data_IF_021161645498
#
_entry.id   IF_021161645498
#
_cell.length_a   1.000
_cell.length_b   1.000
_cell.length_c   1.000
_cell.angle_alpha   90.00
_cell.angle_beta   90.00
_cell.angle_gamma   90.00
#
_symmetry.space_group_name_H-M   'P 1'
#
loop_
_entity.id
_entity.type
_entity.pdbx_description
1 polymer ?
#
# COMPACT_ATOMS: atom_id res chain seq x y z
N UNK A 1 23.78 -0.84 -17.43
CA UNK A 1 22.94 -0.38 -16.36
C UNK A 1 23.05 -0.94 -15.28
N UNK A 2 23.03 -0.68 -14.22
CA UNK A 2 23.82 -0.71 -12.93
C UNK A 2 21.85 -1.20 -12.39
N UNK A 3 22.36 -2.81 -12.49
CA UNK A 3 21.45 -3.71 -11.68
C UNK A 3 20.48 -3.46 -10.10
N UNK A 4 21.13 -2.85 -9.55
CA UNK A 4 21.08 -2.48 -7.87
C UNK A 4 20.03 -1.23 -7.73
N UNK A 5 19.12 -0.89 -8.24
CA UNK A 5 18.37 0.40 -7.57
C UNK A 5 16.92 -0.31 -7.12
N UNK A 6 16.93 -0.47 -6.21
CA UNK A 6 15.97 -0.42 -5.26
C UNK A 6 14.45 -0.15 -6.20
N UNK A 7 13.52 -1.60 -5.77
CA UNK A 7 12.49 -1.45 -6.88
C UNK A 7 11.53 -0.17 -5.74
N UNK A 8 11.00 0.52 -6.17
CA UNK A 8 10.14 1.59 -5.32
C UNK A 8 8.20 1.10 -6.38
N UNK A 9 7.36 1.17 -5.60
CA UNK A 9 6.10 1.34 -5.80
C UNK A 9 6.15 2.16 -6.94
N UNK A 10 5.08 2.13 -8.02
CA UNK A 10 4.65 3.18 -8.88
C UNK A 10 3.72 4.10 -8.38
N UNK A 11 2.91 4.44 -7.08
CA UNK A 11 2.00 5.00 -6.68
C UNK A 11 2.28 4.90 -4.99
N UNK A 12 1.65 6.54 -4.88
CA UNK A 12 2.22 6.88 -3.42
C UNK A 12 0.69 6.01 -2.48
N UNK A 13 0.91 5.26 -1.49
CA UNK A 13 -0.14 4.45 -0.62
C UNK A 13 -0.12 5.29 0.79
N UNK A 14 -1.61 5.72 0.84
CA UNK A 14 -1.61 6.08 2.97
C UNK A 14 -0.88 4.92 3.47
N UNK A 15 -0.01 5.54 4.47
CA UNK A 15 0.33 4.36 5.39
C UNK A 15 1.43 3.73 4.61
N UNK A 16 2.18 4.33 3.43
CA UNK A 16 3.20 3.06 3.22
C UNK A 16 4.17 3.08 3.76
N UNK A 17 4.97 1.81 4.14
CA UNK A 17 5.63 1.27 4.89
C UNK A 17 7.50 1.01 4.61
N UNK A 18 7.14 1.67 3.18
CA UNK A 18 8.88 1.71 2.60
C UNK A 18 10.01 2.28 3.67
N UNK A 19 9.68 2.85 4.54
CA UNK A 19 10.82 3.73 5.69
C UNK A 19 10.92 2.66 6.65
N UNK A 20 10.27 1.57 7.03
CA UNK A 20 10.77 0.51 7.68
C UNK A 20 10.53 -0.93 7.52
N UNK A 21 10.69 -0.76 6.17
CA UNK A 21 10.62 -2.33 4.98
C UNK A 21 11.92 -2.89 5.47
N UNK A 22 13.25 -2.00 5.62
CA UNK A 22 14.41 -2.86 5.65
C UNK A 22 14.33 -3.16 7.23
N UNK A 23 13.62 -2.18 7.98
CA UNK A 23 14.01 -3.02 9.67
C UNK A 23 13.24 -4.05 9.74
N UNK A 24 11.94 -4.60 8.99
CA UNK A 24 10.96 -5.12 9.05
C UNK A 24 11.87 -6.56 8.34
N UNK A 25 11.96 -6.43 7.06
CA UNK A 25 12.93 -7.25 6.83
C UNK A 25 14.49 -7.78 7.93
N UNK A 26 14.82 -7.31 8.38
CA UNK A 26 15.97 -7.77 8.89
C UNK A 26 15.52 -8.49 10.15
N UNK A 27 13.96 -8.20 10.88
CA UNK A 27 13.43 -9.20 12.03
C UNK A 27 12.91 -9.98 11.57
N UNK A 28 12.49 -9.83 10.19
CA UNK A 28 11.71 -11.59 9.25
C UNK A 28 13.09 -12.41 8.69
N UNK A 29 13.92 -11.58 8.56
CA UNK A 29 14.89 -12.44 8.14
C UNK A 29 14.53 -13.58 6.84
N UNK A 30 15.73 -14.46 6.08
CA UNK A 30 15.49 -14.79 4.94
C UNK A 30 14.35 -15.75 5.22
N UNK A 31 13.62 -15.79 4.71
CA UNK A 31 12.15 -16.45 4.78
C UNK A 31 11.72 -17.41 3.40
N UNK A 32 11.34 -18.44 3.19
CA UNK A 32 11.07 -19.57 2.48
C UNK A 32 10.03 -18.67 1.69
N UNK A 33 9.04 -18.25 2.59
CA UNK A 33 7.61 -18.14 2.31
C UNK A 33 7.34 -16.38 2.73
N UNK A 34 6.93 -15.48 1.61
CA UNK A 34 6.51 -14.62 2.07
C UNK A 34 4.67 -14.18 2.01
N UNK A 35 3.94 -14.28 2.88
CA UNK A 35 2.76 -13.35 2.74
C UNK A 35 2.54 -11.83 3.41
N UNK A 36 1.68 -11.08 2.39
CA UNK A 36 1.44 -9.90 2.95
C UNK A 36 -0.24 -9.50 2.37
N UNK A 37 -1.30 -9.57 3.18
CA UNK A 37 -2.21 -9.94 3.07
C UNK A 37 -3.13 -8.24 3.28
N UNK A 38 -2.40 -7.73 3.16
CA UNK A 38 -2.61 -6.26 3.20
C UNK A 38 -1.78 -5.25 2.11
N UNK A 39 -1.39 -5.54 0.96
CA UNK A 39 -0.10 -5.04 0.33
C UNK A 39 -0.27 -3.91 -0.40
N UNK A 40 -1.75 -3.40 -0.56
CA UNK A 40 -1.50 -2.03 -1.03
C UNK A 40 -0.57 -1.94 -1.90
N UNK A 41 0.31 -1.01 -2.11
CA UNK A 41 1.74 -0.77 -2.90
C UNK A 41 2.84 -1.65 -3.14
N UNK A 42 2.33 -2.53 -2.16
CA UNK A 42 3.44 -3.97 -2.78
C UNK A 42 4.92 -3.66 -2.14
N UNK A 43 5.10 -2.23 -1.10
CA UNK A 43 6.25 -1.68 -0.86
C UNK A 43 7.09 -2.67 -0.44
N UNK A 44 6.42 -3.59 0.51
CA UNK A 44 7.38 -4.69 1.31
C UNK A 44 8.03 -5.78 0.36
N UNK A 45 7.00 -6.24 -0.61
CA UNK A 45 7.49 -7.35 -1.67
C UNK A 45 8.99 -7.02 -1.81
N UNK A 46 8.38 -5.23 -3.03
CA UNK A 46 9.59 -5.39 -3.59
C UNK A 46 10.78 -4.75 -2.72
N UNK A 47 10.64 -4.39 -1.57
CA UNK A 47 11.72 -3.81 -0.62
C UNK A 47 12.25 -5.13 0.00
N UNK A 48 11.86 -6.62 -0.36
CA UNK A 48 12.71 -8.08 0.30
C UNK A 48 14.12 -7.80 -0.82
N UNK A 49 14.86 -8.80 0.02
CA UNK A 49 16.32 -7.63 0.20
C UNK A 49 16.67 -8.82 -1.07
N UNK A 50 17.86 -9.07 -2.04
CA UNK A 50 17.93 -9.71 -3.44
C UNK A 50 19.10 -10.47 -2.83
N UNK A 51 19.64 -10.68 -1.81
CA UNK A 51 20.46 -12.13 -1.58
C UNK A 51 19.59 -13.08 -1.59
N UNK A 52 17.93 -12.89 -0.71
CA UNK A 52 17.40 -13.77 -0.57
C UNK A 52 17.08 -14.69 -1.95
N UNK A 53 17.01 -13.87 -2.86
CA UNK A 53 16.46 -14.40 -4.16
C UNK A 53 18.33 -15.56 -4.74
N UNK A 54 19.06 -15.14 -4.21
CA UNK A 54 20.26 -15.81 -4.92
C UNK A 54 20.64 -17.18 -3.79
N UNK A 55 19.99 -17.47 -2.68
CA UNK A 55 20.25 -18.25 -2.24
C UNK A 55 19.12 -19.63 -1.76
N UNK A 56 18.39 -19.51 -2.98
CA UNK A 56 16.72 -20.56 -3.00
C UNK A 56 16.37 -20.34 -4.72
N UNK A 57 16.34 -22.07 -5.15
CA UNK A 57 16.04 -21.95 -5.98
C UNK A 57 14.18 -21.59 -6.64
N UNK A 58 13.51 -21.50 -5.11
CA UNK A 58 12.38 -21.30 -5.09
C UNK A 58 11.82 -20.32 -4.09
N UNK A 59 11.19 -19.13 -4.40
CA UNK A 59 11.02 -18.22 -3.52
C UNK A 59 9.30 -18.31 -3.65
N UNK A 60 8.49 -18.51 -2.47
CA UNK A 60 7.08 -18.49 -2.49
C UNK A 60 6.52 -16.68 -2.15
N UNK A 61 5.72 -16.23 -2.89
CA UNK A 61 5.46 -14.92 -2.29
C UNK A 61 4.20 -14.73 -2.57
N UNK A 62 3.43 -14.24 -2.19
CA UNK A 62 1.96 -14.54 -1.95
C UNK A 62 1.49 -12.98 -1.32
N UNK A 63 0.73 -11.88 -2.24
CA UNK A 63 0.31 -10.61 -1.70
C UNK A 63 -1.65 -10.90 -2.14
N UNK A 64 -2.19 -10.01 -0.85
CA UNK A 64 -3.75 -10.03 -1.22
C UNK A 64 -3.88 -8.41 -0.75
N UNK A 65 -5.03 -8.25 -1.35
CA UNK A 65 -5.65 -6.44 -1.54
C UNK A 65 -7.43 -6.88 -1.92
N UNK A 66 -8.15 -6.41 -0.45
CA UNK A 66 -9.58 -6.42 -1.23
C UNK A 66 -9.88 -4.94 -2.30
N UNK A 67 -9.11 -4.31 -2.16
CA UNK A 67 -9.29 -3.43 -3.09
C UNK A 67 -9.20 -3.80 -4.38
N UNK A 68 -10.35 -4.34 -5.30
CA UNK A 68 -10.22 -4.43 -6.66
C UNK A 68 -9.41 -3.51 -7.66
N UNK A 69 -9.18 -2.68 -7.56
CA UNK A 69 -7.90 -1.63 -8.22
C UNK A 69 -7.14 -1.97 -8.31
N UNK A 70 -6.41 -2.17 -6.45
CA UNK A 70 -5.37 -3.19 -6.49
C UNK A 70 -4.66 -4.37 -7.15
N UNK A 71 -5.81 -5.12 -7.01
CA UNK A 71 -5.59 -6.39 -7.68
C UNK A 71 -5.33 -6.22 -8.35
N UNK A 72 -6.46 -5.79 -10.02
CA UNK A 72 -6.20 -5.36 -11.29
C UNK A 72 -4.79 -5.03 -11.37
N UNK A 73 -4.84 -3.66 -11.06
CA UNK A 73 -3.28 -3.35 -11.22
C UNK A 73 -2.28 -3.73 -11.36
N UNK A 74 -1.76 -4.51 -10.31
CA UNK A 74 -0.77 -5.83 -9.87
C UNK A 74 -0.80 -6.88 -11.28
N UNK A 75 -1.96 -7.08 -11.25
CA UNK A 75 -2.58 -8.55 -12.42
C UNK A 75 -2.37 -8.18 -13.68
N UNK A 76 -2.15 -6.34 -14.09
CA UNK A 76 -2.46 -6.02 -15.72
C UNK A 76 -1.02 -5.35 -15.59
N UNK A 77 -0.50 -5.06 -14.66
CA UNK A 77 1.67 -4.90 -14.56
C UNK A 77 2.04 -6.13 -14.84
N UNK A 78 1.68 -7.40 -14.21
CA UNK A 78 2.36 -8.69 -14.20
C UNK A 78 1.91 -9.12 -16.10
N UNK A 79 1.19 -9.22 -16.44
CA UNK A 79 0.64 -9.62 -17.89
C UNK A 79 0.39 -8.41 -18.94
N UNK A 80 0.54 -7.31 -18.91
CA UNK A 80 0.52 -5.86 -20.06
C UNK A 80 0.98 -4.86 -19.49
N UNK A 81 2.56 -4.76 -18.76
CA UNK A 81 3.13 -3.80 -18.81
C UNK A 81 2.97 -2.75 -19.05
N UNK A 82 3.38 -2.72 -20.74
CA UNK A 82 3.30 -1.66 -21.45
C UNK A 82 1.90 -0.56 -21.63
N UNK A 83 0.90 -1.53 -22.15
CA UNK A 83 -0.60 -1.03 -21.81
C UNK A 83 -1.07 -0.49 -20.43
N UNK A 84 -0.33 -0.58 -19.44
CA UNK A 84 -0.33 0.24 -18.14
C UNK A 84 0.36 1.37 -18.42
N UNK A 85 1.78 1.37 -18.72
CA UNK A 85 2.28 2.56 -18.93
C UNK A 85 1.93 3.59 -19.65
N UNK A 86 1.50 3.24 -21.16
CA UNK A 86 0.58 3.74 -21.84
C UNK A 86 -0.37 4.63 -21.33
N UNK A 87 -1.54 3.88 -20.39
CA UNK A 87 -2.28 4.30 -19.48
C UNK A 87 -2.02 5.16 -18.79
N UNK A 88 -0.83 5.17 -17.65
CA UNK A 88 -0.78 6.07 -17.16
C UNK A 88 0.05 7.66 -16.96
N UNK A 89 0.62 7.81 -18.45
CA UNK A 89 1.75 8.69 -18.80
C UNK A 89 0.61 9.62 -19.88
N UNK A 90 -0.27 10.01 -18.84
CA UNK A 90 -1.02 11.34 -19.23
C UNK A 90 -0.98 12.82 -18.38
N UNK A 91 -0.78 13.64 -19.54
CA UNK A 91 -0.55 15.31 -18.85
C UNK A 91 -1.97 14.96 -17.86
N UNK A 92 -1.93 16.18 -16.96
CA UNK A 92 -2.12 16.31 -15.65
C UNK A 92 -3.27 17.22 -15.86
N UNK A 93 -4.90 17.31 -15.69
CA UNK A 93 -5.62 18.23 -16.33
C UNK A 93 -6.63 17.91 -15.16
N UNK A 94 -7.50 18.83 -14.74
CA UNK A 94 -8.82 19.03 -13.50
C UNK A 94 -9.48 18.23 -14.59
N UNK A 95 -9.70 18.60 -15.48
CA UNK A 95 -11.27 17.93 -16.14
C UNK A 95 -10.67 16.23 -16.75
N UNK A 96 -9.65 15.70 -17.14
CA UNK A 96 -9.46 14.81 -17.12
C UNK A 96 -9.50 13.85 -15.97
N UNK A 97 -9.07 14.43 -14.76
CA UNK A 97 -9.07 13.99 -13.60
C UNK A 97 -10.21 13.61 -12.70
N UNK A 98 -11.25 14.58 -13.17
CA UNK A 98 -12.48 14.52 -12.90
C UNK A 98 -13.53 13.50 -13.52
N UNK A 99 -13.05 13.47 -15.12
CA UNK A 99 -14.08 12.16 -15.92
C UNK A 99 -13.41 11.11 -15.86
N UNK A 100 -11.74 10.65 -15.53
CA UNK A 100 -11.85 9.62 -15.18
C UNK A 100 -11.87 8.80 -14.45
N UNK A 101 -11.92 9.89 -12.63
CA UNK A 101 -12.85 9.29 -11.84
C UNK A 101 -14.17 8.74 -12.00
N UNK A 102 -15.06 9.74 -12.48
CA UNK A 102 -16.31 9.29 -12.62
C UNK A 102 -16.33 8.22 -13.92
N UNK A 103 -15.60 8.04 -14.47
CA UNK A 103 -15.55 6.34 -15.32
C UNK A 103 -15.21 5.44 -14.42
N UNK A 104 -13.88 5.36 -14.15
CA UNK A 104 -13.82 4.51 -13.18
C UNK A 104 -14.36 4.02 -11.94
N UNK A 105 -15.31 4.96 -11.40
CA UNK A 105 -16.27 4.83 -10.56
C UNK A 105 -17.67 3.81 -11.02
N UNK A 106 -17.71 4.33 -12.08
CA UNK A 106 -18.89 3.67 -13.24
C UNK A 106 -18.97 2.52 -13.95
N UNK A 107 -17.80 2.29 -13.80
CA UNK A 107 -17.38 0.93 -14.89
C UNK A 107 -17.62 0.08 -14.84
N UNK A 108 -17.87 -0.59 -13.21
CA UNK A 108 -18.21 -1.71 -12.93
C UNK A 108 -19.96 -2.16 -13.18
N UNK A 109 -20.65 -0.97 -12.94
CA UNK A 109 -21.97 -0.85 -13.19
C UNK A 109 -22.35 -0.57 -14.80
N UNK A 110 -21.38 -0.03 -15.50
CA UNK A 110 -21.66 -0.12 -16.95
C UNK A 110 -20.96 -1.26 -18.28
N UNK A 111 -20.06 -2.29 -17.53
CA UNK A 111 -18.83 -2.83 -18.43
C UNK A 111 -19.47 -4.31 -17.59
N UNK A 112 -19.06 -4.00 -16.08
CA UNK A 112 -19.51 -5.77 -15.25
C UNK A 112 -17.64 -6.19 -15.11
N UNK A 113 -16.93 -5.18 -14.93
CA UNK A 113 -15.40 -5.35 -15.26
C UNK A 113 -15.06 -6.39 -13.78
N UNK A 114 -15.57 -6.10 -12.89
CA UNK A 114 -15.29 -6.69 -11.89
C UNK A 114 -15.17 -8.03 -11.53
N UNK A 115 -16.49 -8.12 -11.92
CA UNK A 115 -17.63 -9.92 -12.00
C UNK A 115 -16.78 -10.67 -12.83
N UNK A 116 -16.15 -9.93 -14.23
CA UNK A 116 -15.21 -10.54 -15.26
C UNK A 116 -14.02 -10.75 -14.61
N UNK A 117 -13.34 -9.75 -13.90
CA UNK A 117 -11.75 -9.81 -13.05
C UNK A 117 -12.38 -10.93 -12.31
N UNK A 118 -13.44 -11.51 -11.27
CA UNK A 118 -13.53 -12.43 -10.16
C UNK A 118 -13.58 -13.83 -10.75
N UNK A 119 -14.60 -14.00 -12.18
CA UNK A 119 -15.00 -15.12 -12.79
C UNK A 119 -13.83 -15.71 -13.69
N UNK A 120 -12.40 -14.23 -14.02
CA UNK A 120 -11.36 -15.40 -15.23
C UNK A 120 -10.66 -15.00 -14.84
N UNK A 121 -9.95 -15.92 -14.66
CA UNK A 121 -7.99 -15.66 -14.08
C UNK A 121 -7.23 -14.99 -15.17
N UNK A 122 -7.75 -15.22 -16.06
CA UNK A 122 -6.64 -14.42 -17.13
C UNK A 122 -7.06 -12.89 -17.76
N UNK A 123 -8.33 -12.35 -17.19
CA UNK A 123 -9.19 -11.20 -17.20
C UNK A 123 -8.34 -9.79 -16.47
N UNK A 124 -7.84 -9.25 -17.08
CA UNK A 124 -6.95 -7.59 -16.53
C UNK A 124 -7.95 -6.69 -17.31
N UNK A 125 -7.96 -5.31 -17.22
CA UNK A 125 -7.89 -4.47 -17.44
C UNK A 125 -6.90 -3.38 -17.27
N UNK A 126 -6.00 -3.17 -18.23
CA UNK A 126 -4.90 -2.35 -18.46
C UNK A 126 -4.94 -0.79 -18.33
N UNK A 127 -6.13 -0.05 -19.01
CA UNK A 127 -6.55 1.02 -19.10
C UNK A 127 -7.02 1.35 -17.49
N UNK A 128 -8.16 0.69 -17.06
CA UNK A 128 -8.54 0.43 -15.48
C UNK A 128 -7.19 1.05 -14.65
N UNK A 129 -6.26 -0.12 -14.85
CA UNK A 129 -5.19 -0.15 -14.25
C UNK A 129 -4.07 1.31 -14.44
N UNK A 130 -3.98 1.57 -15.18
CA UNK A 130 -2.93 2.96 -15.70
C UNK A 130 -4.05 3.71 -15.61
N UNK A 131 -5.17 4.64 -15.45
CA UNK A 131 -5.99 5.66 -14.85
C UNK A 131 -6.03 5.61 -13.87
N UNK A 132 -6.14 4.36 -12.78
CA UNK A 132 -6.36 4.21 -11.06
C UNK A 132 -4.92 4.98 -10.80
N UNK A 133 -4.10 4.04 -11.08
CA UNK A 133 -2.37 4.45 -11.02
C UNK A 133 -1.83 5.82 -11.07
N UNK A 134 -2.77 6.49 -12.61
CA UNK A 134 -1.73 7.87 -12.60
C UNK A 134 -3.43 8.78 -11.85
N UNK A 135 -4.30 8.69 -11.30
CA UNK A 135 -5.43 9.24 -10.75
C UNK A 135 -4.33 9.03 -9.01
N UNK A 136 -4.01 7.63 -8.66
CA UNK A 136 -3.25 7.86 -7.53
C UNK A 136 -1.96 9.10 -6.87
N UNK A 137 -1.17 9.24 -8.58
CA UNK A 137 -0.29 9.72 -8.10
C UNK A 137 -0.83 11.40 -8.26
N UNK A 138 -2.08 11.78 -9.23
CA UNK A 138 -2.30 13.06 -9.53
C UNK A 138 -3.28 13.98 -8.38
N UNK A 139 -4.22 12.88 -7.60
CA UNK A 139 -5.35 13.62 -6.76
C UNK A 139 -4.89 13.87 -5.44
N UNK A 140 -4.99 14.92 -5.05
CA UNK A 140 -4.69 15.52 -3.70
C UNK A 140 -5.84 15.17 -2.27
N UNK A 141 -5.38 14.34 -1.38
CA UNK A 141 -6.42 13.91 -0.43
C UNK A 141 -6.78 12.33 -0.21
N UNK A 142 -8.23 12.32 0.30
CA UNK A 142 -8.57 11.03 0.29
C UNK A 142 -9.47 10.76 -0.85
N UNK A 143 -10.23 10.16 -1.50
CA UNK A 143 -11.04 9.94 -1.87
C UNK A 143 -11.16 9.30 -3.73
N UNK A 144 -9.89 9.25 -3.96
CA UNK A 144 -9.91 8.83 -5.12
C UNK A 144 -10.51 7.19 -5.34
N UNK A 145 -11.11 6.82 -6.74
CA UNK A 145 -11.95 5.29 -6.64
C UNK A 145 -12.53 4.91 -5.22
N UNK A 146 -13.11 5.91 -4.58
CA UNK A 146 -14.08 5.36 -3.31
C UNK A 146 -15.19 5.57 -3.31
N UNK A 147 -16.29 4.48 -3.76
CA UNK A 147 -17.03 3.97 -3.84
C UNK A 147 -18.33 4.87 -2.56
N UNK A 148 -18.45 5.90 -2.66
CA UNK A 148 -18.93 6.81 -1.57
C UNK A 148 -20.02 7.97 -2.30
N UNK A 149 -21.49 7.84 -2.23
CA UNK A 149 -21.86 8.69 -2.35
C UNK A 149 -22.24 10.12 -1.62
N UNK A 150 -21.19 10.07 -0.37
CA UNK A 150 -20.49 11.22 0.04
C UNK A 150 -19.46 10.82 1.00
N UNK A 151 -18.50 12.03 0.75
CA UNK A 151 -17.36 11.83 2.03
C UNK A 151 -17.68 12.01 3.49
N UNK A 152 -17.17 11.34 4.45
CA UNK A 152 -17.58 10.88 5.71
C UNK A 152 -18.10 12.35 5.93
N UNK A 153 -17.56 13.02 6.20
CA UNK A 153 -17.96 14.33 6.79
C UNK A 153 -19.40 15.19 6.12
N UNK A 154 -20.30 14.54 5.26
CA UNK A 154 -21.48 14.18 4.94
C UNK A 154 -21.49 15.53 3.26
N UNK A 155 -20.25 15.66 2.85
CA UNK A 155 -19.76 16.70 1.95
C UNK A 155 -20.17 15.63 0.32
N UNK A 156 -21.00 16.17 -0.68
CA UNK A 156 -20.89 15.66 -1.74
C UNK A 156 -19.79 15.11 -2.32
N UNK A 157 -20.16 13.70 -3.05
CA UNK A 157 -18.73 13.54 -3.48
C UNK A 157 -18.58 14.30 -4.97
N UNK A 158 -17.18 14.33 -5.42
CA UNK A 158 -16.90 14.97 -6.46
C UNK A 158 -17.32 14.76 -7.73
N UNK A 159 -18.67 14.27 -8.09
CA UNK A 159 -19.39 14.23 -9.05
C UNK A 159 -19.60 15.45 -9.12
N UNK A 160 -20.08 16.15 -7.90
CA UNK A 160 -21.40 17.45 -7.77
C UNK A 160 -19.81 18.77 -7.26
N UNK A 161 -18.77 18.21 -6.78
CA UNK A 161 -17.90 19.24 -6.79
C UNK A 161 -17.47 19.97 -7.87
N UNK A 162 -18.17 19.36 -9.32
CA UNK A 162 -17.53 21.09 -10.46
C UNK A 162 -18.90 21.81 -10.61
N UNK A 163 -19.65 21.84 -9.79
CA UNK A 163 -20.70 22.68 -9.63
C UNK A 163 -20.32 23.62 -8.36
N UNK A 164 -19.87 23.28 -7.54
CA UNK A 164 -19.18 24.40 -6.43
C UNK A 164 -18.10 24.07 -6.10
N UNK A 165 -17.12 24.39 -7.64
CA UNK A 165 -15.90 25.12 -7.70
C UNK A 165 -14.53 24.74 -7.14
N UNK A 166 -14.99 23.69 -6.13
CA UNK A 166 -13.79 22.63 -4.94
C UNK A 166 -12.83 21.97 -6.68
N UNK A 167 -12.80 22.30 -7.71
CA UNK A 167 -11.91 21.49 -8.26
C UNK A 167 -10.20 21.55 -7.76
N UNK A 168 -9.39 21.74 -7.84
CA UNK A 168 -8.14 21.67 -7.21
C UNK A 168 -8.01 22.99 -6.47
N UNK A 169 -7.37 21.92 -5.08
CA UNK A 169 -7.37 22.96 -3.13
C UNK A 169 -7.97 24.33 -3.78
N UNK A 170 -8.55 24.80 -3.05
CA UNK A 170 -8.87 26.39 -3.15
C UNK A 170 -8.88 26.72 -1.54
N UNK A 171 -7.80 26.52 -0.83
CA UNK A 171 -7.68 27.24 0.76
C UNK A 171 -6.16 28.59 0.16
N UNK A 172 -6.93 29.75 0.36
CA UNK A 172 -6.52 30.71 0.29
C UNK A 172 -5.26 30.64 1.09
N UNK A 173 -3.87 31.34 0.81
CA UNK A 173 -2.64 31.36 2.07
C UNK A 173 -1.86 30.68 1.74
N UNK A 174 -1.48 29.30 0.79
CA UNK A 174 -0.16 28.68 0.88
C UNK A 174 0.42 28.82 -0.75
N UNK A 175 1.53 29.16 -0.46
CA UNK A 175 2.62 29.61 -1.71
C UNK A 175 2.93 28.85 -2.26
N UNK A 176 2.76 28.76 -3.93
CA UNK A 176 3.64 28.06 -4.76
C UNK A 176 3.20 26.37 -4.98
N UNK A 177 3.26 25.99 -3.85
CA UNK A 177 2.64 24.37 -4.09
C UNK A 177 0.66 23.79 -4.15
N UNK A 178 0.20 25.31 -4.14
CA UNK A 178 -1.28 25.83 -4.21
C UNK A 178 -2.42 24.83 -5.64
N UNK A 179 -1.52 24.26 -6.15
CA UNK A 179 -2.38 23.69 -6.95
C UNK A 179 -1.91 21.86 -7.26
N UNK A 180 -2.47 22.27 -6.41
CA UNK A 180 -2.70 20.62 -5.79
C UNK A 180 -2.68 19.13 -7.05
N UNK A 181 -2.63 19.67 -7.79
CA UNK A 181 -1.59 19.02 -9.05
C UNK A 181 -0.13 18.36 -8.43
N UNK A 182 0.05 17.83 -7.77
CA UNK A 182 1.50 17.48 -7.41
C UNK A 182 2.11 17.06 -8.49
N UNK A 183 2.01 17.62 -10.27
CA UNK A 183 2.57 17.62 -11.37
C UNK A 183 2.87 15.98 -11.63
N UNK A 184 3.07 14.78 -10.01
CA UNK A 184 3.31 13.75 -10.18
C UNK A 184 2.84 12.61 -10.64
N UNK A 185 2.94 12.82 -12.01
CA UNK A 185 2.67 11.35 -12.30
C UNK A 185 3.02 9.82 -11.59
N UNK A 186 3.07 9.28 -12.60
CA UNK A 186 2.83 7.52 -11.31
C UNK A 186 4.60 7.64 -10.85
N UNK A 187 4.89 7.12 -9.78
CA UNK A 187 6.47 8.11 -8.97
C UNK A 187 7.21 7.37 -9.39
N UNK A 188 7.97 8.57 -9.67
CA UNK A 188 9.66 8.51 -10.03
C UNK A 188 10.19 8.08 -8.79
N UNK A 189 11.56 7.67 -8.85
CA UNK A 189 12.35 7.75 -7.64
C UNK A 189 13.14 9.21 -7.64
N UNK A 190 13.10 9.85 -8.81
CA UNK A 190 14.20 10.88 -8.65
C UNK A 190 13.61 12.10 -8.65
N UNK A 191 12.14 12.02 -8.03
CA UNK A 191 11.53 13.47 -7.67
C UNK A 191 11.62 14.20 -9.06
N UNK A 192 11.56 14.01 -10.00
CA UNK A 192 11.92 14.79 -11.11
C UNK A 192 10.64 15.81 -11.95
N UNK A 193 10.09 16.63 -10.72
CA UNK A 193 8.71 17.62 -11.39
C UNK A 193 9.68 18.58 -12.11
N UNK A 194 9.35 18.63 -12.99
CA UNK A 194 9.34 20.37 -14.07
C UNK A 194 10.57 20.10 -14.91
N UNK A 195 10.81 19.05 -15.20
CA UNK A 195 11.91 19.33 -16.85
C UNK A 195 10.93 18.67 -17.77
N UNK A 196 10.42 19.89 -19.03
CA UNK A 196 10.03 19.48 -19.56
C UNK A 196 9.52 18.76 -20.30
N UNK A 197 8.82 18.69 -21.53
CA UNK A 197 8.31 17.31 -21.98
C UNK A 197 9.35 16.67 -22.92
N UNK A 198 10.47 15.77 -22.44
CA UNK A 198 11.19 15.55 -23.22
C UNK A 198 10.94 13.89 -23.65
N UNK A 199 10.89 13.15 -25.07
CA UNK A 199 10.77 11.89 -24.92
C UNK A 199 11.29 10.83 -23.91
N UNK A 200 12.38 10.86 -23.44
CA UNK A 200 13.32 10.31 -22.58
C UNK A 200 12.15 9.65 -21.19
N UNK A 201 10.88 10.34 -20.83
CA UNK A 201 9.90 10.07 -19.33
C UNK A 201 8.98 8.74 -20.18
N UNK A 202 8.41 8.86 -20.79
CA UNK A 202 7.96 7.64 -21.78
C UNK A 202 8.21 6.38 -21.39
N UNK A 203 9.56 6.34 -22.25
CA UNK A 203 10.65 5.27 -21.91
C UNK A 203 10.65 5.05 -20.64
N UNK A 204 11.07 6.00 -20.00
CA UNK A 204 11.17 5.20 -18.52
C UNK A 204 10.30 5.13 -17.87
N UNK A 205 8.57 4.99 -17.61
CA UNK A 205 7.68 4.91 -17.43
C UNK A 205 7.27 3.69 -17.93
N UNK A 206 7.81 3.21 -19.10
CA UNK A 206 7.66 2.15 -19.58
C UNK A 206 8.60 0.73 -19.22
N UNK A 207 9.68 1.10 -18.96
CA UNK A 207 10.91 0.54 -18.50
C UNK A 207 10.36 0.24 -16.83
N UNK A 208 10.54 1.08 -15.96
CA UNK A 208 10.14 1.20 -14.97
C UNK A 208 8.86 -0.08 -14.61
N UNK A 209 7.50 0.29 -15.14
CA UNK A 209 6.66 -1.09 -14.81
C UNK A 209 7.25 -2.20 -15.53
N UNK A 210 7.67 -2.48 -16.73
CA UNK A 210 8.40 -3.61 -17.10
C UNK A 210 9.54 -4.20 -15.54
N UNK A 211 9.88 -3.02 -15.37
CA UNK A 211 10.75 -4.15 -14.44
C UNK A 211 10.22 -4.55 -12.95
N UNK A 212 9.35 -3.75 -12.66
CA UNK A 212 7.88 -4.22 -11.96
C UNK A 212 7.59 -5.57 -11.95
N UNK A 213 6.82 -5.88 -13.47
CA UNK A 213 6.35 -7.03 -13.79
C UNK A 213 7.07 -8.12 -14.02
N UNK A 214 8.65 -8.12 -14.24
CA UNK A 214 9.64 -8.96 -13.75
C UNK A 214 9.70 -9.14 -12.69
N UNK A 215 9.28 -8.37 -11.63
CA UNK A 215 9.77 -8.74 -10.28
C UNK A 215 8.71 -9.53 -9.79
N UNK A 216 7.56 -9.15 -9.78
CA UNK A 216 6.54 -9.82 -9.52
C UNK A 216 6.21 -11.12 -10.35
N UNK A 217 6.40 -11.47 -11.85
CA UNK A 217 6.07 -12.74 -11.77
C UNK A 217 5.89 -14.09 -11.43
N UNK A 218 6.45 -14.31 -10.19
CA UNK A 218 5.99 -15.25 -9.70
C UNK A 218 5.62 -15.05 -8.32
N UNK A 219 4.89 -13.90 -8.34
CA UNK A 219 4.18 -13.52 -7.34
C UNK A 219 2.55 -14.12 -7.60
N UNK A 220 2.11 -14.67 -6.02
CA UNK A 220 0.34 -14.73 -6.34
C UNK A 220 -0.09 -13.37 -5.50
N UNK A 221 -1.00 -13.11 -6.73
CA UNK A 221 -1.70 -12.11 -6.33
C UNK A 221 -3.35 -12.60 -6.16
N UNK A 222 -3.40 -11.94 -4.83
CA UNK A 222 -5.04 -12.57 -4.77
C UNK A 222 -5.60 -11.58 -4.13
N UNK A 223 -7.13 -11.41 -4.23
CA UNK A 223 -7.99 -10.52 -4.28
C UNK A 223 -9.00 -11.06 -2.84
N UNK A 224 -9.43 -10.16 -2.09
CA UNK A 224 -10.31 -10.48 -1.50
C UNK A 224 -9.94 -10.30 0.28
N UNK A 225 -10.89 -10.68 0.83
CA UNK A 225 -10.22 -10.88 2.81
C UNK A 225 -9.29 -11.30 2.79
N UNK A 226 -8.36 -10.54 4.02
CA UNK A 226 -6.87 -11.03 4.31
C UNK A 226 -6.70 -12.62 4.51
N UNK A 227 -7.55 -12.96 5.71
CA UNK A 227 -7.52 -14.72 5.58
C UNK A 227 -7.52 -15.70 5.07
N UNK A 228 -7.80 -15.43 3.73
CA UNK A 228 -7.61 -16.10 2.39
C UNK A 228 -6.08 -16.78 2.29
N UNK A 229 -5.11 -15.89 2.56
CA UNK A 229 -3.71 -16.02 2.19
C UNK A 229 -3.63 -16.69 3.78
N UNK A 230 -3.70 -16.43 4.98
CA UNK A 230 -3.49 -16.51 6.15
C UNK A 230 -3.85 -17.66 7.05
N UNK A 231 -5.13 -18.14 7.05
CA UNK A 231 -6.19 -19.13 7.49
C UNK A 231 -5.27 -20.57 7.11
N UNK A 232 -5.17 -20.83 6.01
CA UNK A 232 -4.26 -21.99 5.62
C UNK A 232 -3.34 -22.64 6.43
N UNK A 233 -3.06 -23.56 7.07
CA UNK A 233 -1.78 -23.79 7.73
C UNK A 233 -1.28 -24.68 6.51
N UNK A 234 -1.77 -25.76 5.99
CA UNK A 234 -0.31 -25.77 4.81
C UNK A 234 0.40 -24.79 4.17
N UNK A 235 -0.31 -23.72 4.03
CA UNK A 235 0.54 -22.29 3.02
C UNK A 235 1.51 -21.81 4.09
N UNK A 236 1.27 -22.06 5.50
CA UNK A 236 1.82 -20.82 6.65
C UNK A 236 2.93 -21.88 7.02
N UNK A 237 2.61 -23.81 7.22
CA UNK A 237 3.82 -24.49 7.58
C UNK A 237 4.30 -25.27 6.98
N UNK A 238 4.03 -25.65 5.45
CA UNK A 238 4.66 -26.40 4.98
C UNK A 238 5.79 -26.06 4.03
N UNK A 239 5.93 -25.19 4.18
CA UNK A 239 6.93 -24.20 3.10
C UNK A 239 8.04 -23.69 3.23
N UNK A 240 8.52 -24.34 4.38
CA UNK A 240 9.75 -23.47 5.29
C UNK A 240 9.39 -22.52 6.02
N UNK A 241 9.98 -21.81 6.29
CA UNK A 241 9.64 -20.19 7.54
C UNK A 241 9.16 -19.65 6.16
N UNK A 242 8.08 -19.44 7.16
CA UNK A 242 6.89 -18.21 6.47
C UNK A 242 7.21 -16.84 7.16
N UNK A 243 7.37 -15.60 6.61
CA UNK A 243 7.38 -14.46 6.82
C UNK A 243 6.04 -14.24 6.69
N UNK A 244 4.94 -13.34 7.60
CA UNK A 244 3.86 -12.29 7.59
C UNK A 244 3.84 -10.90 7.65
N UNK A 245 3.58 -10.45 6.96
CA UNK A 245 3.71 -8.78 7.13
C UNK A 245 2.27 -8.27 7.20
N UNK A 246 1.56 -7.68 8.39
CA UNK A 246 0.08 -7.62 8.75
C UNK A 246 0.22 -6.23 9.07
N UNK A 247 -0.21 -5.51 8.06
CA UNK A 247 -0.35 -4.05 7.88
C UNK A 247 -2.05 -3.43 7.68
N UNK A 248 -3.15 -4.03 8.54
CA UNK A 248 -4.37 -3.48 8.39
C UNK A 248 -4.71 -2.21 8.38
N UNK A 249 -6.15 -1.73 7.94
CA UNK A 249 -6.46 -0.89 8.33
C UNK A 249 -6.35 -0.73 9.32
N UNK A 250 -6.14 1.18 9.98
CA UNK A 250 -6.70 1.26 11.80
C UNK A 250 -7.49 1.72 11.94
N UNK A 251 -8.41 1.52 13.20
CA UNK A 251 -9.16 1.88 13.62
C UNK A 251 -9.38 3.42 13.90
N UNK A 252 -10.26 4.18 14.03
CA UNK A 252 -10.61 5.50 13.54
C UNK A 252 -10.04 5.77 15.57
N UNK A 253 -9.11 6.23 15.90
CA UNK A 253 -9.12 6.69 16.86
C UNK A 253 -9.81 8.16 17.01
N UNK A 254 -11.10 7.85 18.38
CA UNK A 254 -11.29 9.74 18.55
C UNK A 254 -10.28 10.76 19.38
N UNK A 255 -10.33 11.39 18.81
CA UNK A 255 -9.19 12.67 18.81
C UNK A 255 -9.96 12.93 20.13
N UNK A 256 -9.26 13.39 20.79
CA UNK A 256 -9.80 14.71 21.76
C UNK A 256 -10.98 15.58 21.96
N UNK A 257 -10.96 16.11 20.10
CA UNK A 257 -11.85 17.20 19.79
C UNK A 257 -12.95 16.54 19.39
N UNK A 258 -13.37 15.50 19.35
CA UNK A 258 -14.99 14.61 18.56
C UNK A 258 -14.48 14.75 17.08
N UNK A 259 -13.89 15.11 16.67
CA UNK A 259 -13.92 14.91 14.71
C UNK A 259 -12.81 13.78 14.59
N UNK A 260 -14.09 13.33 13.98
CA UNK A 260 -13.99 11.88 12.99
C UNK A 260 -12.40 11.91 12.48
N UNK A 261 -11.38 10.80 12.47
CA UNK A 261 -10.56 11.08 11.87
C UNK A 261 -11.09 10.73 10.64
N UNK A 262 -10.37 11.10 9.85
CA UNK A 262 -10.26 10.55 8.22
C UNK A 262 -9.57 9.04 7.71
N UNK A 263 -8.55 8.45 8.55
CA UNK A 263 -8.74 7.58 8.22
C UNK A 263 -9.32 6.21 7.71
N UNK A 264 -10.42 6.07 8.03
CA UNK A 264 -11.33 5.07 7.52
C UNK A 264 -12.12 5.13 6.08
N UNK A 265 -11.67 6.51 5.76
CA UNK A 265 -12.40 6.88 3.94
C UNK A 265 -10.95 6.58 3.14
N UNK A 266 -9.39 6.59 3.62
CA UNK A 266 -8.37 5.96 3.00
C UNK A 266 -8.93 4.60 2.53
N UNK A 267 -9.59 3.79 2.65
CA UNK A 267 -9.34 2.51 2.52
C UNK A 267 -11.04 1.90 1.53
N UNK A 268 -10.60 1.55 0.49
CA UNK A 268 -11.82 1.15 -0.51
C UNK A 268 -12.87 -0.04 0.05
N UNK A 269 -14.05 0.29 -0.42
CA UNK A 269 -14.64 -1.61 -0.59
C UNK A 269 -15.31 -1.69 0.96
N UNK A 270 -15.72 -0.86 2.07
CA UNK A 270 -15.92 -1.25 2.93
C UNK A 270 -16.58 -0.62 4.50
N UNK A 271 -17.49 0.30 3.75
CA UNK A 271 -18.39 0.96 4.78
C UNK A 271 -18.57 -0.32 6.02
N UNK A 272 -19.48 -1.18 5.84
CA UNK A 272 -19.32 -2.38 6.17
C UNK A 272 -18.94 -3.06 6.81
N UNK A 273 -17.23 -3.09 6.77
CA UNK A 273 -16.13 -3.76 8.04
C UNK A 273 -16.51 -2.76 8.56
N UNK A 274 -16.40 -3.36 10.26
CA UNK A 274 -15.95 -2.72 11.67
C UNK A 274 -14.54 -3.07 11.08
N UNK A 275 -13.12 -1.61 11.33
CA UNK A 275 -11.92 -2.02 11.54
C UNK A 275 -11.64 -2.30 13.24
N UNK A 276 -12.79 -1.99 14.16
CA UNK A 276 -12.30 -2.75 15.01
C UNK A 276 -12.01 -4.51 15.28
N UNK A 277 -13.68 -4.91 14.84
CA UNK A 277 -13.40 -6.07 14.25
C UNK A 277 -12.28 -6.75 13.46
N UNK A 278 -11.83 -6.10 12.67
CA UNK A 278 -10.90 -6.45 11.45
C UNK A 278 -9.65 -6.38 12.51
N UNK A 279 -9.30 -5.51 13.19
CA UNK A 279 -8.06 -5.33 14.21
C UNK A 279 -8.43 -6.91 15.27
N UNK A 280 -8.99 -7.18 16.01
CA UNK A 280 -9.09 -8.33 16.91
C UNK A 280 -9.53 -9.66 15.68
N UNK A 281 -9.49 -9.43 14.30
CA UNK A 281 -9.42 -10.68 13.93
C UNK A 281 -7.87 -11.03 13.54
N UNK A 282 -7.15 -9.66 13.51
CA UNK A 282 -5.69 -9.89 13.29
C UNK A 282 -5.22 -10.08 14.52
N UNK A 283 -5.24 -9.58 15.46
CA UNK A 283 -4.80 -10.03 17.00
C UNK A 283 -5.27 -11.64 17.11
N UNK A 284 -6.14 -11.96 17.16
CA UNK A 284 -6.88 -13.01 17.11
C UNK A 284 -5.75 -14.20 16.77
N UNK A 285 -5.25 -14.00 15.15
CA UNK A 285 -4.85 -14.50 14.17
C UNK A 285 -3.35 -14.54 14.85
N UNK A 286 -2.90 -13.39 15.51
CA UNK A 286 -1.69 -12.89 15.75
C UNK A 286 -0.87 -14.01 16.90
N UNK A 287 -1.94 -13.98 17.97
CA UNK A 287 -1.70 -14.35 19.18
C UNK A 287 -1.66 -16.51 18.68
N UNK A 288 -2.71 -16.67 17.91
CA UNK A 288 -2.61 -18.05 17.62
C UNK A 288 -1.75 -18.39 16.95
N UNK A 289 -1.13 -17.64 16.11
CA UNK A 289 0.16 -18.19 15.34
C UNK A 289 1.39 -18.00 15.59
N UNK A 290 1.69 -16.52 16.56
CA UNK A 290 2.89 -16.26 17.13
C UNK A 290 3.64 -16.69 17.99
N UNK A 291 3.54 -18.08 18.33
CA UNK A 291 4.17 -18.90 19.16
C UNK A 291 4.68 -20.02 18.41
N UNK A 292 4.45 -20.29 17.15
CA UNK A 292 5.27 -21.43 16.18
C UNK A 292 6.56 -20.70 15.98
N UNK A 293 7.45 -20.97 15.99
CA UNK A 293 9.12 -20.81 15.05
C UNK A 293 9.26 -20.45 14.05
N UNK A 294 8.42 -21.97 12.99
CA UNK A 294 8.70 -21.52 11.73
C UNK A 294 7.70 -20.47 11.51
N UNK A 295 7.03 -19.51 12.05
CA UNK A 295 6.18 -18.71 11.40
C UNK A 295 6.68 -16.70 12.04
N UNK A 296 7.44 -16.23 10.92
CA UNK A 296 7.63 -14.74 11.63
C UNK A 296 6.64 -13.91 11.27
N UNK A 297 6.00 -13.24 12.28
CA UNK A 297 4.94 -12.00 12.09
C UNK A 297 5.54 -10.80 12.27
N UNK A 298 5.19 -10.01 11.19
CA UNK A 298 5.23 -9.06 12.02
C UNK A 298 3.81 -7.99 11.78
N UNK A 299 3.17 -7.08 12.60
CA UNK A 299 2.16 -6.29 12.90
C UNK A 299 2.07 -4.92 12.52
N UNK A 300 1.97 -4.18 12.24
CA UNK A 300 1.57 -2.73 12.25
C UNK A 300 0.32 -1.85 12.54
N UNK A 301 0.32 -0.80 13.11
CA UNK A 301 -0.65 -0.56 13.92
C UNK A 301 0.02 0.86 14.67
N UNK A 302 -1.13 1.56 15.71
CA UNK A 302 -0.68 2.50 16.44
C UNK A 302 -0.82 2.27 17.83
N UNK A 303 0.16 2.70 18.96
CA UNK A 303 -0.03 2.75 20.35
C UNK A 303 -1.94 2.98 20.97
N UNK A 304 -2.16 2.05 21.67
CA UNK A 304 -3.25 1.73 22.03
C UNK A 304 -4.26 1.34 21.56
N UNK A 305 -3.69 0.43 20.34
CA UNK A 305 -4.65 -0.11 19.53
C UNK A 305 -5.10 -2.10 20.08
N UNK A 306 -4.32 -2.24 21.36
CA UNK A 306 -4.70 -3.23 21.87
C UNK A 306 -3.56 -4.47 21.63
N UNK A 307 -2.61 -3.97 20.97
CA UNK A 307 -1.39 -4.93 20.19
C UNK A 307 -0.69 -5.10 21.27
N UNK A 308 -0.53 -4.36 22.73
CA UNK A 308 0.12 -4.60 23.64
C UNK A 308 0.02 -5.64 24.41
N UNK A 309 -0.74 -6.45 24.63
CA UNK A 309 -1.42 -7.63 24.80
C UNK A 309 -0.24 -8.15 24.35
N UNK A 310 0.14 -8.45 22.91
CA UNK A 310 1.72 -9.64 22.28
C UNK A 310 2.37 -9.48 23.21
N UNK A 311 2.88 -8.49 23.83
CA UNK A 311 4.46 -8.46 24.57
C UNK A 311 4.10 -8.63 25.83
N UNK A 312 2.73 -8.28 26.74
CA UNK A 312 2.49 -8.43 27.78
C UNK A 312 2.52 -10.26 27.89
N UNK A 313 1.75 -10.74 27.09
CA UNK A 313 0.80 -12.08 27.21
C UNK A 313 1.89 -12.89 26.40
N UNK A 314 2.32 -12.45 25.20
CA UNK A 314 2.34 -13.52 23.95
C UNK A 314 4.15 -13.60 23.66
N UNK A 315 5.16 -13.05 24.87
CA UNK A 315 6.71 -12.54 24.80
C UNK A 315 7.04 -12.43 22.95
N UNK A 316 5.92 -11.52 22.25
CA UNK A 316 6.10 -10.24 21.26
C UNK A 316 7.21 -9.38 21.55
N UNK A 317 7.80 -8.33 20.61
CA UNK A 317 8.66 -7.57 21.05
C UNK A 317 7.92 -6.88 19.94
N UNK A 318 8.08 -5.16 20.59
CA UNK A 318 7.44 -3.98 20.28
C UNK A 318 8.57 -2.77 19.56
N UNK A 319 8.74 -2.27 18.13
CA UNK A 319 9.30 -1.41 17.97
C UNK A 319 8.66 -0.12 17.89
N UNK A 320 9.24 1.21 18.11
CA UNK A 320 8.82 2.09 17.35
C UNK A 320 9.27 2.97 16.13
N UNK A 321 8.47 3.52 15.27
CA UNK A 321 9.45 4.03 14.02
C UNK A 321 8.21 5.43 14.14
N UNK A 322 9.00 6.24 13.11
CA UNK A 322 8.11 7.95 12.68
C UNK A 322 7.88 7.51 11.70
N UNK A 323 6.26 7.51 10.98
CA UNK A 323 6.01 7.44 9.82
C UNK A 323 6.06 8.71 9.40
N UNK A 324 6.55 9.02 8.35
CA UNK A 324 6.59 10.47 6.76
C UNK A 324 5.24 10.72 7.26
N UNK A 325 4.44 11.96 7.82
CA UNK A 325 3.21 12.09 7.63
C UNK A 325 2.78 12.18 5.98
N UNK A 326 1.44 11.65 6.24
CA UNK A 326 0.41 11.88 5.09
C UNK A 326 0.82 12.67 4.42
N UNK A 327 0.00 12.92 2.59
CA UNK A 327 -0.15 14.01 1.54
C UNK A 327 -0.73 15.03 2.46
N UNK A 328 -1.09 15.18 3.89
CA UNK A 328 -2.47 16.42 4.95
C UNK A 328 -1.33 17.26 5.69
N UNK A 329 -0.27 16.39 5.82
CA UNK A 329 1.14 16.77 6.50
C UNK A 329 2.74 17.71 5.82
N UNK A 330 2.28 18.27 4.47
CA UNK A 330 3.73 19.29 4.08
C UNK A 330 3.32 20.16 5.13
N UNK A 331 4.10 20.29 6.26
CA UNK A 331 4.79 21.18 7.40
C UNK A 331 5.45 22.15 6.63
N UNK A 332 4.60 23.29 7.43
CA UNK A 332 5.87 24.39 7.67
C UNK A 332 7.04 24.30 8.56
N UNK A 333 7.87 24.30 8.37
CA UNK A 333 8.97 24.50 8.90
C UNK A 333 9.01 25.10 10.34
N UNK A 334 9.10 24.47 11.51
CA UNK A 334 8.55 24.43 12.75
C UNK A 334 7.43 23.27 13.34
N UNK A 335 6.17 23.35 12.57
CA UNK A 335 5.19 22.89 12.98
C UNK A 335 5.40 21.33 14.20
N UNK A 336 4.50 21.37 15.23
CA UNK A 336 4.69 19.77 15.85
C UNK A 336 4.16 18.87 14.79
N UNK A 337 5.12 17.71 14.90
CA UNK A 337 4.74 16.51 14.19
C UNK A 337 3.33 15.78 14.68
N UNK A 338 2.26 15.29 13.82
CA UNK A 338 1.21 14.61 14.13
C UNK A 338 0.87 13.74 15.48
N UNK A 339 0.21 13.81 16.18
CA UNK A 339 0.36 12.16 17.40
C UNK A 339 0.47 11.67 16.95
N UNK A 340 -0.60 11.10 15.86
CA UNK A 340 -0.63 9.71 14.75
C UNK A 340 0.76 9.10 14.20
N UNK A 341 1.76 10.22 13.77
CA UNK A 341 2.63 9.95 13.27
C UNK A 341 3.87 9.56 14.62
N UNK A 342 3.96 9.68 15.86
CA UNK A 342 4.58 9.71 17.03
C UNK A 342 4.12 7.69 17.58
N UNK A 343 2.93 7.69 17.38
CA UNK A 343 2.35 6.43 17.76
C UNK A 343 2.19 5.02 16.76
N UNK A 344 2.79 5.41 15.33
CA UNK A 344 2.95 3.87 14.99
C UNK A 344 4.42 3.25 15.38
N UNK A 345 3.46 1.82 15.36
CA UNK A 345 4.25 0.70 15.85
C UNK A 345 4.52 -0.38 15.09
N UNK A 346 5.45 -1.15 14.87
CA UNK A 346 5.47 -2.72 14.79
C UNK A 346 5.67 -3.69 15.89
N UNK A 347 4.70 -4.65 15.93
CA UNK A 347 5.47 -5.82 17.10
C UNK A 347 5.78 -7.28 16.05
N UNK A 348 6.66 -7.69 16.54
CA UNK A 348 7.18 -8.83 15.91
C UNK A 348 6.95 -10.15 17.12
N UNK A 349 6.53 -11.01 15.91
CA UNK A 349 6.74 -12.45 16.85
C UNK A 349 7.92 -12.83 17.74
N UNK A 350 8.08 -14.05 18.42
CA UNK A 350 8.65 -14.66 19.09
C UNK A 350 9.81 -15.41 18.08
N UNK A 351 9.29 -15.71 16.66
CA UNK A 351 10.63 -16.66 15.63
C UNK A 351 11.12 -15.55 14.98
N UNK A 352 10.41 -14.10 15.39
CA UNK A 352 11.10 -13.37 14.23
C UNK A 352 12.69 -13.06 14.93
N UNK A 353 14.17 -12.87 13.91
CA UNK A 353 15.11 -12.39 14.47
C UNK A 353 15.21 -11.26 15.50
N UNK A 354 15.92 -11.61 16.41
CA UNK A 354 16.59 -10.35 17.18
C UNK A 354 17.83 -9.40 16.78
N UNK A 355 16.87 -7.98 17.15
CA UNK A 355 17.91 -6.91 16.78
C UNK A 355 19.75 -7.07 16.86
N UNK A 356 19.90 -7.81 17.98
CA UNK A 356 21.31 -8.40 17.74
C UNK A 356 22.05 -9.26 17.03
N UNK A 357 20.93 -10.48 16.70
CA UNK A 357 21.58 -11.64 15.86
C UNK A 357 21.86 -11.26 14.69
N UNK A 358 20.87 -9.91 14.05
CA UNK A 358 21.01 -9.04 12.64
C UNK A 358 22.60 -8.53 12.44
N UNK A 359 23.30 -7.95 13.42
CA UNK A 359 24.67 -7.67 13.45
C UNK A 359 25.67 -8.75 12.81
N UNK A 360 25.28 -10.26 13.30
CA UNK A 360 26.24 -10.84 13.58
C UNK A 360 26.47 -11.67 12.05
N UNK A 361 25.14 -11.16 11.05
CA UNK A 361 25.56 -11.74 9.82
C UNK A 361 25.80 -10.52 8.77
N UNK A 362 26.32 -9.32 9.43
CA UNK A 362 27.19 -8.28 8.81
C UNK A 362 28.36 -8.33 8.61
N UNK A 363 29.10 -8.88 9.40
CA UNK A 363 30.58 -8.92 9.92
C UNK A 363 31.43 -9.91 9.17
N UNK A 364 30.59 -10.96 8.13
CA UNK A 364 31.05 -11.65 7.48
C UNK A 364 31.07 -11.75 6.06
N UNK A 365 31.41 -10.63 5.59
CA UNK A 365 31.94 -10.19 3.96
C UNK A 365 33.15 -9.37 3.76
#
# INVERSE_FOLDING_TARGET
>A
MNNDTILKPSYPFPGGKGKIADAVWKRLGDVDNFADPFTGSMVMLLRRPTEHFKKRKYLIETVNDKNHFIANFWRAVREAPREVAMHADWPVTEADMHARHRWLMRSDESYGWRQQFINDPEHFDAKIAGWWVWGQCCWIGAGWCIDETRLPDGRPQLADAFDIGRGVNASPGDSSDQFGLHGKRPAFPDGGISRGVSGTRAEWLREWIERLSDRIRNTRVCYGHWSRICDSESTLTRLGTTGVFLDPPYPKVRGDNGKKSRSGALYHGDETQDLNQLRNEVLGWSIKWGNNQNIRIAVCGYEGDGYEILVKEHGWTEEKWEASGGYANQRRKGEKKSDNAMRERVWYSPGCLRAEETNLFSECE
#
